data_IF_734322624244
#
_entry.id   IF_734322624244
#
_cell.length_a   1.000
_cell.length_b   1.000
_cell.length_c   1.000
_cell.angle_alpha   90.00
_cell.angle_beta   90.00
_cell.angle_gamma   90.00
#
_symmetry.space_group_name_H-M   'P 1'
#
loop_
_entity.id
_entity.type
_entity.pdbx_description
1 polymer ?
#
# COMPACT_ATOMS: atom_id res chain seq x y z
N UNK A 1 23.93 12.33 -9.84
CA UNK A 1 22.88 13.24 -8.84
C UNK A 1 22.05 12.27 -9.20
N UNK A 2 21.36 11.59 -10.00
CA UNK A 2 20.03 11.09 -10.20
C UNK A 2 19.61 10.01 -8.88
N UNK A 3 20.26 9.01 -8.53
CA UNK A 3 20.23 8.02 -7.76
C UNK A 3 19.67 8.40 -6.24
N UNK A 4 21.01 9.75 -5.89
CA UNK A 4 21.00 9.88 -4.48
C UNK A 4 19.51 10.76 -4.32
N UNK A 5 18.69 11.84 -5.17
CA UNK A 5 17.77 12.27 -5.04
C UNK A 5 16.42 11.45 -5.14
N UNK A 6 16.50 10.13 -5.82
CA UNK A 6 15.86 9.33 -6.05
C UNK A 6 15.45 8.61 -4.33
N UNK A 7 16.43 8.47 -3.85
CA UNK A 7 16.58 7.81 -2.69
C UNK A 7 16.12 8.77 -1.50
N UNK A 8 16.89 9.58 -1.60
CA UNK A 8 16.00 11.18 -0.94
C UNK A 8 14.49 11.35 -0.69
N UNK A 9 14.00 10.94 -2.16
CA UNK A 9 12.41 11.50 -2.43
C UNK A 9 11.81 9.80 -1.43
N UNK A 10 12.31 8.85 -1.73
CA UNK A 10 11.80 7.58 -1.07
C UNK A 10 12.22 7.69 -0.12
N UNK A 11 13.04 8.33 1.05
CA UNK A 11 13.09 8.62 2.32
C UNK A 11 11.97 9.68 2.84
N UNK A 12 11.75 10.34 2.16
CA UNK A 12 11.06 11.76 2.77
C UNK A 12 9.75 11.17 2.70
N UNK A 13 9.09 10.44 1.49
CA UNK A 13 8.07 9.58 1.39
C UNK A 13 7.76 8.32 2.67
N UNK A 14 8.91 7.60 2.79
CA UNK A 14 8.61 6.98 3.47
C UNK A 14 8.50 7.36 5.69
N UNK A 15 9.29 8.79 5.33
CA UNK A 15 8.97 9.63 7.05
C UNK A 15 7.65 10.27 6.64
N UNK A 16 7.32 10.68 5.58
CA UNK A 16 5.65 11.25 5.91
C UNK A 16 4.66 10.42 6.49
N UNK A 17 4.91 9.18 5.49
CA UNK A 17 4.01 8.10 5.54
C UNK A 17 4.21 7.32 7.45
N UNK A 18 5.69 7.60 8.02
CA UNK A 18 5.52 7.25 9.32
C UNK A 18 4.72 7.93 9.75
N UNK A 19 5.44 9.54 9.85
CA UNK A 19 4.41 10.60 10.85
C UNK A 19 2.87 10.52 10.44
N UNK A 20 2.25 10.00 9.20
CA UNK A 20 0.82 9.58 9.18
C UNK A 20 0.61 8.87 10.26
N UNK A 21 0.81 7.87 10.67
CA UNK A 21 0.99 6.39 11.48
C UNK A 21 0.75 7.06 13.02
N UNK A 22 2.01 7.90 12.93
CA UNK A 22 2.29 8.08 14.28
C UNK A 22 1.12 9.14 14.65
N UNK A 23 0.81 10.30 14.15
CA UNK A 23 -0.27 11.33 14.63
C UNK A 23 -1.60 10.59 14.26
N UNK A 24 -2.43 9.57 13.70
CA UNK A 24 -2.99 8.31 13.70
C UNK A 24 -2.80 8.31 15.23
N UNK A 25 -2.44 7.67 15.27
CA UNK A 25 -1.74 7.07 17.11
C UNK A 25 -2.53 8.61 17.75
N UNK A 26 -1.30 9.51 17.95
CA UNK A 26 -1.10 10.85 19.02
C UNK A 26 -2.67 10.89 18.68
N UNK A 27 -3.42 11.14 17.62
CA UNK A 27 -5.13 11.83 17.66
C UNK A 27 -5.64 11.15 18.85
N UNK A 28 -5.55 9.45 18.76
CA UNK A 28 -6.61 8.41 19.10
C UNK A 28 -6.12 8.94 20.96
N UNK A 29 -4.74 8.80 21.47
CA UNK A 29 -4.47 8.93 22.87
C UNK A 29 -4.71 10.28 22.74
N UNK A 30 -5.34 11.56 22.68
CA UNK A 30 -5.97 12.30 23.27
C UNK A 30 -7.36 12.45 22.43
N UNK A 31 -8.29 11.59 22.44
CA UNK A 31 -9.58 11.81 21.71
C UNK A 31 -10.34 11.79 23.32
N UNK A 32 -11.51 12.60 23.64
CA UNK A 32 -12.13 11.98 24.73
C UNK A 32 -12.70 11.18 25.51
N UNK A 33 -12.60 10.44 26.43
CA UNK A 33 -12.42 9.18 26.13
C UNK A 33 -10.78 8.28 26.44
N UNK A 34 -10.21 8.75 25.51
CA UNK A 34 -8.89 7.53 25.20
C UNK A 34 -9.30 6.54 25.14
N UNK A 35 -8.49 5.50 26.29
CA UNK A 35 -8.55 3.72 26.44
C UNK A 35 -10.18 3.56 26.73
N UNK A 36 -10.56 4.30 27.45
CA UNK A 36 -11.91 4.28 28.17
C UNK A 36 -12.61 4.60 26.86
N UNK A 37 -12.64 4.66 25.84
CA UNK A 37 -13.73 4.91 24.56
C UNK A 37 -14.97 3.62 24.54
N UNK A 38 -16.22 3.70 24.17
CA UNK A 38 -16.90 2.68 23.92
C UNK A 38 -16.58 1.80 22.85
N UNK A 39 -16.78 0.86 22.53
CA UNK A 39 -16.58 0.13 21.73
C UNK A 39 -16.36 0.17 20.32
N UNK A 40 -17.33 0.83 19.91
CA UNK A 40 -17.67 1.12 18.35
C UNK A 40 -17.07 2.59 17.93
N UNK A 41 -16.49 3.29 19.04
CA UNK A 41 -15.39 4.49 18.30
C UNK A 41 -13.96 3.64 18.60
N UNK A 42 -13.88 2.86 19.19
CA UNK A 42 -12.47 1.96 19.35
C UNK A 42 -12.49 1.51 18.24
N UNK A 43 -13.54 0.70 17.67
CA UNK A 43 -13.45 0.47 16.51
C UNK A 43 -13.33 0.94 14.96
N UNK A 44 -13.75 2.27 15.33
CA UNK A 44 -13.91 3.36 14.08
C UNK A 44 -12.15 3.87 13.99
N UNK A 45 -11.36 3.72 15.32
CA UNK A 45 -10.06 4.03 15.25
C UNK A 45 -9.00 2.93 14.43
N UNK A 46 -9.55 1.99 15.02
CA UNK A 46 -9.11 0.92 14.83
C UNK A 46 -8.97 0.51 12.95
N UNK A 47 -10.42 0.92 12.35
CA UNK A 47 -10.46 0.68 11.41
C UNK A 47 -9.24 2.31 10.60
N UNK A 48 -9.97 3.38 10.70
CA UNK A 48 -8.71 4.33 10.32
C UNK A 48 -7.14 4.08 10.41
N UNK A 49 -6.62 3.93 11.46
CA UNK A 49 -5.50 2.94 12.07
C UNK A 49 -4.47 2.12 10.99
N UNK A 50 -4.89 1.08 10.90
CA UNK A 50 -4.82 0.05 10.00
C UNK A 50 -4.94 0.07 9.05
N UNK A 51 -5.88 0.86 8.20
CA UNK A 51 -5.79 1.51 7.02
C UNK A 51 -4.49 2.49 6.67
N UNK A 52 -3.93 3.13 7.34
CA UNK A 52 -3.07 4.21 7.83
C UNK A 52 -1.51 3.03 7.25
N UNK A 53 -1.90 2.25 8.31
CA UNK A 53 -0.85 1.20 8.51
C UNK A 53 -0.31 0.80 6.47
N UNK A 54 -1.59 -0.13 5.86
CA UNK A 54 -1.67 -0.35 4.78
C UNK A 54 -1.37 0.12 3.68
N UNK A 55 -1.66 1.93 3.96
CA UNK A 55 -1.61 2.86 3.36
C UNK A 55 -0.05 2.53 3.25
N UNK A 56 1.06 3.20 4.41
CA UNK A 56 2.19 3.24 4.15
C UNK A 56 3.01 2.03 4.29
N UNK A 57 2.60 0.34 4.12
CA UNK A 57 2.90 -1.09 3.57
C UNK A 57 2.88 -1.20 1.99
N UNK A 58 2.13 -0.29 1.54
CA UNK A 58 1.42 -0.47 0.30
C UNK A 58 2.38 0.76 -0.47
N UNK A 59 3.17 1.77 -0.05
CA UNK A 59 3.61 2.59 -0.53
C UNK A 59 5.03 2.10 -0.65
N UNK A 60 5.42 1.37 0.72
CA UNK A 60 7.05 1.01 0.55
C UNK A 60 6.66 -0.25 -0.47
N UNK A 61 5.61 -1.24 -0.73
CA UNK A 61 5.94 -2.02 -1.48
C UNK A 61 5.79 -1.69 -3.23
N UNK A 62 5.58 -0.71 -3.43
CA UNK A 62 5.49 0.15 -4.36
C UNK A 62 6.86 0.45 -4.60
N UNK A 63 7.81 1.30 -3.47
CA UNK A 63 9.05 1.68 -3.67
C UNK A 63 10.37 0.24 -3.69
N UNK A 64 9.66 -0.91 -3.14
CA UNK A 64 11.04 -1.54 -3.21
C UNK A 64 11.87 -2.03 -4.39
N UNK A 65 10.90 -1.54 -5.14
CA UNK A 65 11.84 -1.87 -6.91
C UNK A 65 12.89 -0.59 -7.04
N UNK A 66 12.36 0.50 -6.54
CA UNK A 66 13.51 1.42 -7.10
C UNK A 66 14.17 2.20 -5.71
N UNK A 67 14.02 1.12 -4.68
CA UNK A 67 15.16 1.55 -3.03
C UNK A 67 15.60 0.80 -2.82
N UNK A 68 15.41 -0.80 -3.07
CA UNK A 68 16.12 -1.80 -2.50
C UNK A 68 16.99 -2.25 -3.30
N UNK A 69 18.09 -2.27 -2.40
CA UNK A 69 19.55 -2.85 -2.29
C UNK A 69 19.93 -4.43 -2.68
N UNK A 70 18.57 -5.17 -3.11
CA UNK A 70 18.96 -6.66 -2.67
C UNK A 70 19.21 -7.28 -3.43
N UNK A 71 20.26 -8.44 -3.30
CA UNK A 71 21.47 -9.08 -4.26
C UNK A 71 20.49 -9.78 -5.02
N UNK A 72 19.48 -10.34 -5.09
CA UNK A 72 18.63 -11.11 -6.08
C UNK A 72 16.94 -10.72 -6.38
N UNK A 73 16.50 -10.27 -7.01
CA UNK A 73 15.17 -10.35 -8.00
C UNK A 73 14.47 -11.05 -7.62
N UNK A 74 14.36 -12.17 -7.04
CA UNK A 74 13.31 -12.99 -6.34
C UNK A 74 13.39 -12.72 -5.00
N UNK A 75 14.38 -11.87 -3.96
CA UNK A 75 14.07 -11.40 -3.17
C UNK A 75 13.38 -10.19 -3.02
N UNK A 76 13.37 -9.27 -3.96
CA UNK A 76 12.69 -7.94 -4.17
C UNK A 76 11.28 -8.38 -4.63
N UNK A 77 11.07 -9.70 -5.15
CA UNK A 77 9.60 -9.80 -5.59
C UNK A 77 9.26 -10.42 -4.70
N UNK A 78 9.58 -11.20 -3.40
CA UNK A 78 9.34 -11.46 -2.14
C UNK A 78 8.97 -10.62 -1.29
N UNK A 79 9.94 -9.41 -1.04
CA UNK A 79 9.77 -8.35 -0.41
C UNK A 79 8.45 -6.99 -0.53
N UNK A 80 8.44 -7.65 -2.21
CA UNK A 80 7.13 -6.45 -2.61
C UNK A 80 6.13 -7.55 -2.56
N UNK A 81 5.90 -8.63 -2.94
CA UNK A 81 4.28 -9.56 -2.29
C UNK A 81 4.37 -9.71 -0.76
N UNK A 82 5.27 -9.81 -0.17
CA UNK A 82 4.88 -9.93 1.63
C UNK A 82 4.19 -8.36 1.61
N UNK A 83 4.75 -7.37 1.30
CA UNK A 83 4.26 -5.82 1.75
C UNK A 83 3.12 -6.02 1.63
N UNK A 84 2.73 -6.18 0.07
CA UNK A 84 1.68 -6.50 -0.16
C UNK A 84 0.46 -7.04 0.65
N UNK A 85 0.95 -8.68 0.75
CA UNK A 85 -0.31 -8.96 2.20
C UNK A 85 -0.53 -8.71 2.96
N UNK A 86 0.91 -8.57 3.86
CA UNK A 86 0.75 -7.43 5.12
C UNK A 86 -0.18 -6.38 5.15
N UNK A 87 -0.27 -5.49 3.58
CA UNK A 87 -1.57 -4.67 3.54
C UNK A 87 -2.68 -4.99 3.53
N UNK A 88 -2.94 -6.19 3.07
CA UNK A 88 -4.31 -7.01 2.51
C UNK A 88 -4.40 -7.20 4.11
N UNK A 89 -4.09 -7.93 4.91
CA UNK A 89 -4.29 -8.55 6.22
C UNK A 89 -4.71 -6.95 7.05
N UNK A 90 -3.88 -6.06 7.10
CA UNK A 90 -4.12 -4.71 7.60
C UNK A 90 -5.51 -4.28 7.38
N UNK A 91 -6.20 -4.55 6.08
CA UNK A 91 -7.12 -3.66 5.06
C UNK A 91 -8.28 -4.65 5.79
N UNK A 92 -7.98 -6.09 6.03
CA UNK A 92 -9.08 -6.83 6.33
C UNK A 92 -9.31 -6.58 8.22
N UNK A 93 -8.16 -6.37 8.47
CA UNK A 93 -8.69 -6.18 10.25
C UNK A 93 -9.18 -4.57 10.19
N UNK A 94 -8.84 -3.90 9.27
CA UNK A 94 -9.44 -2.33 9.60
C UNK A 94 -11.21 -2.75 9.00
N UNK A 95 -11.52 -3.76 8.29
CA UNK A 95 -12.95 -3.84 7.60
C UNK A 95 -13.84 -4.30 9.02
N UNK A 96 -12.92 -5.21 9.69
CA UNK A 96 -13.78 -6.28 10.25
C UNK A 96 -14.05 -4.89 11.86
N UNK A 97 -12.88 -4.27 12.33
CA UNK A 97 -13.30 -3.33 13.00
C UNK A 97 -14.45 -2.22 12.50
N UNK A 98 -14.55 -2.04 11.55
CA UNK A 98 -15.59 -1.04 10.97
C UNK A 98 -16.80 -1.52 10.94
N UNK A 99 -16.94 -2.82 10.70
CA UNK A 99 -18.14 -4.03 10.99
C UNK A 99 -18.60 -3.63 12.13
N UNK A 100 -17.65 -4.22 12.82
CA UNK A 100 -18.07 -4.11 14.48
C UNK A 100 -17.87 -3.12 14.98
N UNK A 101 -18.04 -1.77 14.31
CA UNK A 101 -18.36 -0.40 14.80
C UNK A 101 -19.75 0.08 14.35
N UNK A 102 -20.61 -0.57 13.66
CA UNK A 102 -22.09 -0.38 13.03
C UNK A 102 -21.86 -0.18 11.31
N UNK A 103 -20.98 0.47 10.66
CA UNK A 103 -20.91 0.84 9.69
C UNK A 103 -20.58 0.15 8.76
N UNK A 104 -21.17 -0.87 8.44
CA UNK A 104 -21.20 -1.68 7.39
C UNK A 104 -21.92 -1.11 5.80
N UNK A 105 -22.83 -0.25 6.19
CA UNK A 105 -24.06 0.20 5.29
C UNK A 105 -23.38 1.57 4.74
N UNK A 106 -22.50 2.27 5.86
CA UNK A 106 -21.41 3.82 5.36
C UNK A 106 -20.89 4.11 3.85
N UNK A 107 -21.37 4.91 3.45
CA UNK A 107 -20.46 4.96 1.77
C UNK A 107 -18.66 4.83 2.04
N UNK A 108 -17.95 4.94 2.80
CA UNK A 108 -16.72 4.57 3.09
C UNK A 108 -16.22 2.83 2.84
N UNK A 109 -17.39 1.94 3.29
CA UNK A 109 -17.71 0.64 3.32
C UNK A 109 -17.39 -0.04 1.73
N UNK A 110 -18.86 0.52 0.83
CA UNK A 110 -18.70 0.61 -0.47
C UNK A 110 -17.65 0.80 -1.39
N UNK A 111 -17.30 1.54 -1.07
CA UNK A 111 -15.84 2.15 -2.53
C UNK A 111 -14.99 1.37 -1.46
N UNK A 112 -14.53 1.18 -0.44
CA UNK A 112 -13.17 0.19 0.56
C UNK A 112 -13.64 -1.47 -0.20
N UNK A 113 -14.79 -2.14 -0.26
CA UNK A 113 -15.10 -3.33 -0.93
C UNK A 113 -14.81 -3.70 -2.32
N UNK A 114 -15.19 -2.29 -3.35
CA UNK A 114 -14.74 -2.06 -4.43
C UNK A 114 -12.99 -2.10 -4.54
N UNK A 115 -12.68 -1.16 -4.42
CA UNK A 115 -10.91 -0.99 -4.02
C UNK A 115 -10.18 -2.52 -3.41
N UNK A 116 -10.79 -2.61 -2.60
CA UNK A 116 -10.14 -4.22 -1.49
C UNK A 116 -10.34 -5.25 -3.26
N UNK A 117 -11.45 -4.92 -3.49
CA UNK A 117 -12.33 -6.51 -4.68
C UNK A 117 -10.54 -6.21 -5.97
N UNK A 118 -10.81 -5.13 -6.29
CA UNK A 118 -9.21 -4.49 -7.51
C UNK A 118 -8.57 -5.09 -6.75
N UNK A 119 -7.81 -4.90 -5.49
CA UNK A 119 -6.70 -4.96 -4.85
C UNK A 119 -6.01 -6.29 -4.51
N UNK A 120 -7.50 -7.13 -4.27
CA UNK A 120 -7.08 -8.62 -4.53
C UNK A 120 -7.00 -9.37 -6.28
N UNK A 121 -7.55 -8.69 -6.81
CA UNK A 121 -7.32 -9.46 -8.36
C UNK A 121 -6.27 -8.86 -9.05
N UNK A 122 -5.44 -7.44 -8.37
CA UNK A 122 -4.26 -7.08 -9.19
C UNK A 122 -3.73 -8.20 -8.88
N UNK A 123 -3.82 -8.29 -6.72
CA UNK A 123 -2.31 -8.98 -6.50
C UNK A 123 -2.14 -10.38 -6.71
N UNK A 124 -3.40 -11.05 -6.83
CA UNK A 124 -3.46 -12.54 -7.34
C UNK A 124 -3.22 -12.82 -9.06
N UNK A 125 -3.63 -11.54 -9.64
CA UNK A 125 -3.01 -11.60 -11.57
C UNK A 125 -1.49 -11.44 -11.05
N UNK A 126 -1.08 -10.72 -10.51
CA UNK A 126 0.54 -10.69 -10.36
C UNK A 126 1.23 -11.49 -9.86
N UNK A 127 1.05 -12.25 -9.13
CA UNK A 127 1.31 -13.18 -8.51
C UNK A 127 1.51 -14.46 -9.05
N UNK A 128 0.45 -14.89 -9.99
CA UNK A 128 0.08 -16.11 -10.82
C UNK A 128 1.22 -15.29 -11.60
N UNK A 129 1.11 -14.43 -12.66
CA UNK A 129 2.30 -13.61 -13.94
C UNK A 129 3.91 -13.65 -13.00
N UNK A 130 3.48 -13.38 -11.82
CA UNK A 130 5.49 -13.43 -11.19
C UNK A 130 5.83 -14.55 -10.97
N UNK A 131 4.99 -15.45 -10.30
CA UNK A 131 5.66 -16.90 -10.11
C UNK A 131 5.42 -17.98 -11.01
N UNK A 132 4.36 -18.05 -11.41
CA UNK A 132 4.59 -19.01 -13.03
C UNK A 132 4.36 -18.45 -14.49
N UNK A 133 5.60 -17.85 -14.72
CA UNK A 133 6.20 -17.30 -16.10
C UNK A 133 5.50 -18.00 -17.07
N UNK A 134 5.73 -18.89 -16.88
CA UNK A 134 5.83 -20.33 -18.01
C UNK A 134 4.35 -20.75 -18.54
N UNK A 135 3.35 -19.93 -17.94
CA UNK A 135 1.92 -20.05 -18.17
C UNK A 135 1.64 -19.01 -19.92
N UNK A 136 2.46 -17.67 -19.98
CA UNK A 136 2.55 -16.97 -20.34
C UNK A 136 3.64 -16.94 -21.62
N UNK A 137 3.19 -16.50 -23.14
CA UNK A 137 4.10 -15.79 -23.82
C UNK A 137 4.95 -14.56 -23.22
N UNK A 138 5.73 -14.46 -23.73
CA UNK A 138 6.78 -13.13 -23.53
C UNK A 138 5.88 -12.19 -24.14
N UNK A 139 5.12 -12.10 -25.34
CA UNK A 139 4.42 -10.34 -25.36
C UNK A 139 3.16 -10.50 -24.41
N UNK A 140 2.50 -12.05 -23.66
CA UNK A 140 1.52 -11.46 -22.93
C UNK A 140 2.29 -11.43 -21.32
N UNK A 141 3.01 -11.69 -21.30
CA UNK A 141 4.07 -11.25 -19.85
C UNK A 141 4.23 -9.68 -19.75
N UNK A 142 5.05 -9.34 -20.69
CA UNK A 142 5.45 -7.98 -21.35
C UNK A 142 4.22 -7.20 -20.93
N UNK A 143 3.18 -7.16 -21.97
CA UNK A 143 2.07 -6.32 -21.54
C UNK A 143 1.30 -6.24 -20.33
N UNK A 144 0.97 -7.44 -19.52
CA UNK A 144 0.89 -7.79 -18.23
C UNK A 144 1.70 -7.24 -17.28
N UNK A 145 3.22 -6.76 -17.76
CA UNK A 145 3.31 -6.27 -16.36
C UNK A 145 3.33 -4.59 -16.85
N UNK A 146 2.71 -4.34 -17.87
CA UNK A 146 2.92 -2.84 -18.26
C UNK A 146 1.12 -2.78 -17.77
N UNK A 147 -0.10 -3.53 -17.81
CA UNK A 147 -0.62 -2.82 -17.29
C UNK A 147 -0.45 -3.18 -16.15
N UNK A 148 0.35 -3.84 -15.20
CA UNK A 148 0.13 -4.17 -13.65
C UNK A 148 0.72 -2.53 -13.35
N UNK A 149 1.73 -2.48 -14.00
CA UNK A 149 2.09 -1.10 -13.59
C UNK A 149 1.36 0.21 -13.44
N UNK A 150 0.45 0.28 -14.18
CA UNK A 150 -0.34 1.14 -14.45
C UNK A 150 -1.75 1.08 -13.70
N UNK A 151 -2.17 -0.33 -13.74
CA UNK A 151 -2.96 -0.39 -13.02
C UNK A 151 -2.85 -0.13 -11.28
N UNK A 152 -1.55 -0.41 -11.09
CA UNK A 152 -1.12 -0.39 -9.56
C UNK A 152 -0.96 1.16 -9.25
N UNK A 153 -0.35 2.03 -10.26
CA UNK A 153 -0.33 3.25 -10.28
C UNK A 153 -1.89 3.54 -9.70
N UNK A 154 -3.15 3.82 -9.98
CA UNK A 154 -4.32 3.87 -10.19
C UNK A 154 -4.77 3.72 -8.41
N UNK A 155 -4.67 2.09 -8.95
CA UNK A 155 -4.64 1.66 -7.31
C UNK A 155 -3.90 2.23 -6.34
N UNK A 156 -3.02 2.80 -5.88
CA UNK A 156 -2.00 3.78 -5.31
C UNK A 156 -3.11 4.94 -4.94
N UNK A 157 -3.69 5.27 -6.08
CA UNK A 157 -4.10 6.31 -5.86
C UNK A 157 -5.59 6.34 -5.36
N UNK A 158 -6.52 5.64 -5.69
CA UNK A 158 -7.60 5.36 -5.42
C UNK A 158 -7.76 4.26 -3.66
N UNK A 159 -6.41 4.14 -3.34
CA UNK A 159 -5.96 3.44 -1.74
C UNK A 159 -6.12 4.71 -0.96
N UNK A 160 -5.24 5.70 -1.02
CA UNK A 160 -4.73 7.13 -1.07
C UNK A 160 -6.14 7.88 -0.96
N UNK A 161 -7.29 7.43 -1.51
CA UNK A 161 -8.25 8.36 -1.93
C UNK A 161 -9.30 7.62 -0.44
N UNK A 162 -9.41 6.66 -0.32
CA UNK A 162 -10.08 6.09 0.66
C UNK A 162 -9.51 6.07 1.96
N UNK A 163 -8.47 6.14 2.32
CA UNK A 163 -7.58 6.43 3.31
C UNK A 163 -8.05 8.06 4.08
N UNK A 164 -7.86 9.41 2.62
CA UNK A 164 -8.22 10.31 3.18
C UNK A 164 -9.93 10.54 3.49
N UNK A 165 -10.59 9.48 2.80
CA UNK A 165 -12.04 10.03 2.75
C UNK A 165 -12.74 8.90 4.14
N UNK A 166 -11.64 8.21 4.90
CA UNK A 166 -11.87 7.19 5.95
C UNK A 166 -11.71 8.34 6.78
N UNK A 167 -10.45 8.59 6.85
CA UNK A 167 -10.12 10.43 7.85
C UNK A 167 -11.43 10.97 8.17
N UNK A 168 -11.67 11.87 6.94
CA UNK A 168 -12.48 12.74 6.97
C UNK A 168 -13.81 12.37 7.19
N UNK A 169 -14.17 11.46 7.14
CA UNK A 169 -15.62 10.91 7.19
C UNK A 169 -15.97 10.43 8.76
N UNK A 170 -14.86 9.75 9.66
CA UNK A 170 -14.71 9.73 11.01
C UNK A 170 -14.27 10.63 12.08
N UNK A 171 -13.44 11.86 11.34
CA UNK A 171 -13.12 12.83 12.38
C UNK A 171 -14.14 13.55 12.14
N UNK A 172 -15.22 13.85 11.03
CA UNK A 172 -16.57 14.28 10.98
C UNK A 172 -17.36 14.08 12.01
N UNK A 173 -17.68 12.25 12.25
CA UNK A 173 -18.28 11.91 13.39
C UNK A 173 -18.04 11.84 14.32
N UNK A 174 -16.83 12.03 14.99
CA UNK A 174 -16.08 12.38 16.27
C UNK A 174 -16.24 13.51 17.05
N UNK A 175 -16.97 14.28 16.06
CA UNK A 175 -17.46 15.62 16.95
C UNK A 175 -17.04 17.27 16.75
N UNK A 176 -17.05 17.55 15.22
CA UNK A 176 -17.12 19.07 14.80
C UNK A 176 -16.37 19.50 13.67
N UNK A 177 -16.79 19.23 12.39
CA UNK A 177 -16.48 19.71 11.33
C UNK A 177 -16.46 21.35 11.02
N UNK A 178 -17.55 21.94 12.15
CA UNK A 178 -17.37 23.47 11.73
C UNK A 178 -16.01 24.36 12.77
N UNK A 179 -15.17 23.89 12.78
CA UNK A 179 -13.81 24.32 13.65
C UNK A 179 -12.81 23.32 13.34
N UNK A 180 -12.94 22.80 12.33
CA UNK A 180 -11.50 21.80 11.39
C UNK A 180 -9.94 23.51 10.65
N UNK A 181 -10.76 24.83 11.38
CA UNK A 181 -9.94 25.46 10.62
C UNK A 181 -9.79 26.50 11.66
N UNK A 182 -10.42 26.51 13.12
CA UNK A 182 -10.06 27.11 14.21
C UNK A 182 -9.98 26.46 15.99
N UNK A 183 -10.28 25.63 15.74
CA UNK A 183 -10.26 24.31 16.32
C UNK A 183 -9.30 24.28 17.61
N UNK A 184 -9.85 23.87 19.34
CA UNK A 184 -9.27 24.27 19.80
C UNK A 184 -8.93 23.06 21.21
N UNK A 185 -9.16 21.85 20.56
CA UNK A 185 -8.60 20.45 20.87
C UNK A 185 -7.43 20.34 19.98
N UNK A 186 -6.45 19.47 21.09
CA UNK A 186 -5.37 19.23 20.80
C UNK A 186 -5.44 17.33 19.40
N UNK A 187 -6.13 17.17 19.73
CA UNK A 187 -6.60 15.59 19.12
C UNK A 187 -7.01 15.67 17.78
N UNK A 188 -7.87 16.94 17.29
CA UNK A 188 -7.95 17.32 15.83
C UNK A 188 -6.67 17.79 15.07
N UNK A 189 -5.82 18.83 16.27
CA UNK A 189 -4.46 18.69 15.21
C UNK A 189 -3.94 17.95 14.74
N UNK A 190 -4.04 16.89 14.98
CA UNK A 190 -2.78 15.40 15.11
C UNK A 190 -3.64 14.78 14.03
N UNK A 191 -4.65 14.85 13.81
CA UNK A 191 -5.79 14.54 12.64
C UNK A 191 -5.33 15.21 12.04
N UNK A 192 -5.02 16.51 12.12
CA UNK A 192 -5.31 17.21 10.16
C UNK A 192 -3.74 17.29 10.16
N UNK A 193 -2.70 16.76 10.99
CA UNK A 193 -1.13 16.90 10.29
C UNK A 193 -1.28 15.29 10.19
N UNK A 194 -1.76 14.18 10.58
CA UNK A 194 -2.14 12.95 10.27
C UNK A 194 -2.48 12.79 8.24
N UNK A 195 -3.67 13.72 8.15
CA UNK A 195 -4.07 13.90 7.06
C UNK A 195 -3.19 14.79 5.83
N UNK A 196 -2.55 15.64 6.18
CA UNK A 196 -1.42 16.51 5.73
C UNK A 196 -0.37 15.32 5.49
N UNK A 197 0.18 14.42 6.30
CA UNK A 197 1.41 13.59 5.93
C UNK A 197 0.76 12.50 4.96
N UNK A 198 -0.27 11.93 5.24
CA UNK A 198 -0.84 11.18 3.72
C UNK A 198 -0.97 12.19 2.47
N UNK A 199 -1.47 13.18 2.58
CA UNK A 199 -1.42 13.76 1.59
C UNK A 199 0.13 13.59 0.42
N UNK A 200 0.76 14.76 1.54
CA UNK A 200 2.38 14.87 1.35
C UNK A 200 2.97 13.16 0.64
N UNK A 201 2.70 12.33 1.28
CA UNK A 201 3.02 10.67 1.41
C UNK A 201 2.78 10.12 0.11
N UNK A 202 1.35 10.84 -0.46
CA UNK A 202 0.55 9.98 -1.29
C UNK A 202 1.66 11.15 -2.69
N UNK A 203 1.35 12.30 -2.94
CA UNK A 203 2.19 13.07 -3.70
C UNK A 203 3.34 12.64 -3.73
N UNK A 204 4.43 12.57 -2.68
CA UNK A 204 5.74 11.99 -3.18
C UNK A 204 5.93 10.71 -3.56
N UNK A 205 5.08 9.86 -3.18
CA UNK A 205 5.11 8.24 -3.87
C UNK A 205 4.62 8.30 -5.20
N UNK A 206 3.93 9.12 -5.58
CA UNK A 206 3.14 9.08 -6.88
C UNK A 206 3.64 10.12 -7.68
N UNK A 207 4.52 11.37 -7.16
CA UNK A 207 5.85 12.13 -8.09
C UNK A 207 6.61 11.12 -8.53
N UNK A 208 7.32 10.15 -7.30
CA UNK A 208 8.00 9.43 -7.97
C UNK A 208 8.03 8.26 -8.64
N UNK A 209 6.56 7.36 -8.78
CA UNK A 209 5.99 6.48 -9.47
C UNK A 209 5.77 7.22 -11.28
N UNK A 210 5.88 8.37 -11.15
CA UNK A 210 4.68 9.15 -12.56
C UNK A 210 6.51 9.52 -13.21
N UNK A 211 7.14 10.51 -12.55
CA UNK A 211 8.48 11.39 -13.17
C UNK A 211 9.96 10.67 -13.59
N UNK A 212 9.58 8.92 -12.49
CA UNK A 212 11.11 8.10 -12.75
C UNK A 212 10.52 7.20 -13.66
N UNK A 213 10.99 6.43 -14.28
CA UNK A 213 10.99 5.54 -14.42
C UNK A 213 11.50 3.97 -14.23
N UNK A 214 10.42 3.09 -13.68
CA UNK A 214 10.94 1.75 -12.95
C UNK A 214 12.70 1.64 -13.55
N UNK A 215 13.40 1.00 -13.42
CA UNK A 215 14.78 0.77 -13.57
C UNK A 215 14.91 -0.67 -14.36
N UNK A 216 15.17 -0.30 -15.68
CA UNK A 216 14.64 -1.56 -16.78
C UNK A 216 15.91 -2.38 -16.25
N UNK A 217 16.93 -2.32 -15.69
CA UNK A 217 17.84 -3.62 -15.58
C UNK A 217 17.68 -4.60 -14.96
N UNK A 218 16.22 -4.71 -14.04
CA UNK A 218 16.17 -6.04 -13.46
C UNK A 218 15.30 -6.85 -13.61
N UNK A 219 14.42 -6.54 -14.80
CA UNK A 219 13.73 -7.19 -15.68
C UNK A 219 14.01 -7.72 -16.50
N UNK A 220 15.27 -7.30 -16.91
CA UNK A 220 15.91 -8.64 -18.09
C UNK A 220 16.49 -9.71 -17.08
N UNK A 221 17.52 -8.99 -16.52
CA UNK A 221 18.28 -10.41 -15.56
C UNK A 221 17.05 -11.37 -14.52
N UNK A 222 16.01 -11.18 -14.49
CA UNK A 222 15.15 -11.81 -14.23
C UNK A 222 14.77 -12.75 -14.79
N UNK A 223 14.31 -12.30 -15.86
CA UNK A 223 14.23 -13.01 -17.18
C UNK A 223 15.36 -13.99 -17.67
N UNK A 224 16.54 -13.41 -17.77
CA UNK A 224 17.49 -14.24 -18.05
C UNK A 224 18.20 -15.24 -16.75
N UNK A 225 17.57 -15.11 -15.58
CA UNK A 225 17.84 -15.93 -14.78
C UNK A 225 16.83 -16.77 -14.41
N UNK A 226 15.30 -16.60 -14.97
CA UNK A 226 13.82 -17.38 -14.89
C UNK A 226 14.77 -18.46 -16.34
N UNK A 227 14.80 -18.20 -17.40
CA UNK A 227 15.51 -19.02 -18.52
C UNK A 227 16.48 -19.65 -17.84
N UNK A 228 17.78 -19.56 -17.05
CA UNK A 228 18.67 -20.74 -16.63
C UNK A 228 17.84 -21.47 -15.40
N UNK A 229 17.33 -21.13 -14.59
CA UNK A 229 16.31 -22.35 -13.86
C UNK A 229 15.87 -23.09 -15.00
N UNK A 230 15.10 -22.56 -15.77
CA UNK A 230 14.07 -23.64 -16.77
C UNK A 230 15.52 -24.66 -17.45
N UNK A 231 16.33 -24.39 -17.87
CA UNK A 231 17.41 -24.73 -18.71
C UNK A 231 18.33 -26.14 -17.97
N UNK A 232 18.51 -25.49 -16.56
CA UNK A 232 18.71 -26.20 -15.70
C UNK A 232 18.30 -27.45 -14.93
N UNK A 233 16.35 -27.20 -14.81
CA UNK A 233 15.66 -27.93 -14.50
C UNK A 233 15.28 -29.27 -15.80
N UNK A 234 15.22 -28.68 -17.19
CA UNK A 234 15.54 -29.60 -18.16
C UNK A 234 16.32 -30.45 -18.50
N UNK A 235 17.59 -29.91 -18.12
CA UNK A 235 19.03 -30.93 -18.40
C UNK A 235 18.81 -31.96 -16.96
N UNK A 236 17.96 -31.50 -16.17
CA UNK A 236 18.10 -32.34 -14.83
C UNK A 236 17.01 -33.73 -15.22
N UNK A 237 15.92 -32.93 -15.48
CA UNK A 237 14.83 -34.23 -16.38
C UNK A 237 15.38 -34.85 -16.57
N UNK A 238 15.75 -34.52 -17.93
CA UNK A 238 16.35 -35.37 -18.89
C UNK A 238 17.55 -36.18 -18.93
N UNK A 239 18.04 -36.24 -17.58
CA UNK A 239 19.54 -36.70 -16.85
C UNK A 239 18.66 -37.85 -15.95
N UNK A 240 17.40 -37.27 -15.82
CA UNK A 240 17.00 -38.00 -14.69
C UNK A 240 15.71 -39.44 -15.15
N UNK A 241 16.10 -39.26 -16.13
CA UNK A 241 15.01 -40.30 -17.28
C UNK A 241 15.95 -41.50 -17.72
N UNK A 242 17.25 -41.78 -17.73
CA UNK A 242 18.04 -42.57 -18.19
C UNK A 242 18.32 -43.22 -16.67
#
# INVERSE_FOLDING_TARGET
MGEKMESCLAGAALFAAFLEIAFTIASFGQMPGGISMNFSMMNSYTHVLFLAIAHVLTGRAVLAYRVGREDTTMSMVNDHASRHTLAILCIIVSYVALGHAGFRDSPPSYMMLIVQGLYFIMYLGTAVLSYFPKLFSDHLLSNGVKAHIQIGRIFWLLHSLQVLYSMYYFGRNAGNFGCIIFCSHNYETYFHMALLFTILATALIYYTLVHRPAPRVHLKESWEYGKGLIHTEHQNLARGSH
#
